data_IF_294315586510
#
_entry.id   IF_294315586510
#
_cell.length_a   1.000
_cell.length_b   1.000
_cell.length_c   1.000
_cell.angle_alpha   90.00
_cell.angle_beta   90.00
_cell.angle_gamma   90.00
#
_symmetry.space_group_name_H-M   'P 1'
#
loop_
_entity.id
_entity.type
_entity.pdbx_description
1 polymer ?
#
# COMPACT_ATOMS: atom_id res chain seq x y z
N UNK A 1 -15.03 3.81 8.47
CA UNK A 1 -14.42 5.02 7.26
C UNK A 1 -14.61 3.97 6.06
N UNK A 2 -14.76 4.33 4.97
CA UNK A 2 -14.25 3.53 3.85
C UNK A 2 -13.32 3.81 2.90
N UNK A 3 -12.15 2.94 3.03
CA UNK A 3 -11.08 3.22 2.18
C UNK A 3 -11.48 3.14 0.63
N UNK A 4 -11.62 4.12 -0.01
CA UNK A 4 -11.68 3.95 -1.86
C UNK A 4 -9.98 3.46 -2.59
N UNK A 5 -10.71 2.30 -3.21
CA UNK A 5 -9.16 1.35 -3.94
C UNK A 5 -8.48 2.42 -4.93
N UNK A 6 -9.09 3.46 -5.40
CA UNK A 6 -9.06 4.34 -6.23
C UNK A 6 -7.97 5.09 -6.41
N UNK A 7 -8.46 6.36 -4.62
CA UNK A 7 -7.77 7.17 -4.08
C UNK A 7 -6.48 6.69 -2.95
N UNK A 8 -6.94 5.08 -2.78
CA UNK A 8 -5.28 4.72 -2.27
C UNK A 8 -4.59 4.48 -3.52
N UNK A 9 -4.54 3.89 -4.70
CA UNK A 9 -4.08 3.50 -5.31
C UNK A 9 -3.23 4.98 -6.26
N UNK A 10 -4.40 5.63 -6.37
CA UNK A 10 -3.46 7.19 -6.91
C UNK A 10 -2.60 8.11 -5.63
N UNK A 11 -2.64 7.70 -4.58
CA UNK A 11 -1.67 8.04 -3.74
C UNK A 11 -0.63 7.42 -3.52
N UNK A 12 -0.31 5.83 -3.53
CA UNK A 12 0.72 4.96 -3.66
C UNK A 12 1.29 5.07 -4.65
N UNK A 13 0.62 4.55 -5.94
CA UNK A 13 1.58 4.93 -7.03
C UNK A 13 2.16 6.39 -8.00
N UNK A 14 1.26 7.30 -7.58
CA UNK A 14 1.66 9.03 -7.07
C UNK A 14 2.56 8.99 -7.35
N UNK A 15 3.60 9.26 -5.47
CA UNK A 15 4.33 8.83 -4.87
C UNK A 15 5.86 8.33 -6.04
N UNK A 16 4.76 6.90 -6.63
CA UNK A 16 6.77 6.54 -7.21
C UNK A 16 6.37 7.02 -8.75
N UNK A 17 5.35 7.86 -9.01
CA UNK A 17 5.57 7.47 -10.32
C UNK A 17 5.34 6.81 -11.71
N UNK A 18 4.56 5.36 -10.22
CA UNK A 18 3.73 4.39 -11.23
C UNK A 18 2.50 4.57 -11.81
N UNK A 19 2.54 4.01 -12.71
CA UNK A 19 0.67 3.96 -12.91
C UNK A 19 0.13 2.86 -12.12
N UNK A 20 -1.48 2.85 -12.28
CA UNK A 20 -2.27 2.10 -11.39
C UNK A 20 -2.06 0.40 -11.85
N UNK A 21 -2.28 0.81 -13.63
CA UNK A 21 -2.79 0.07 -13.96
C UNK A 21 -1.14 -1.08 -14.01
N UNK A 22 0.14 -0.76 -14.18
CA UNK A 22 1.34 -1.74 -13.69
C UNK A 22 1.05 -2.19 -12.14
N UNK A 23 0.89 -1.07 -11.35
CA UNK A 23 1.08 -1.70 -10.23
C UNK A 23 -0.50 -2.65 -9.73
N UNK A 24 -1.27 -2.71 -10.53
CA UNK A 24 -2.57 -3.87 -10.45
C UNK A 24 -2.10 -4.89 -11.74
N UNK A 25 -1.08 -5.04 -12.37
CA UNK A 25 -0.36 -6.13 -13.03
C UNK A 25 0.72 -6.50 -12.44
N UNK A 26 1.51 -5.95 -11.52
CA UNK A 26 2.74 -6.64 -10.71
C UNK A 26 1.92 -7.07 -9.89
N UNK A 27 2.70 -8.31 -9.20
CA UNK A 27 3.01 -9.14 -8.55
C UNK A 27 3.06 -8.61 -6.74
N UNK A 28 4.19 -7.94 -7.41
CA UNK A 28 4.94 -6.94 -6.31
C UNK A 28 5.57 -5.81 -6.41
N UNK A 29 5.62 -5.02 -5.36
CA UNK A 29 6.15 -3.44 -5.60
C UNK A 29 7.57 -3.78 -5.63
N UNK A 30 8.31 -4.59 -5.66
CA UNK A 30 9.83 -5.18 -6.12
C UNK A 30 9.92 -4.95 -7.52
N UNK A 31 8.62 -5.44 -8.22
CA UNK A 31 8.61 -5.48 -9.54
C UNK A 31 8.56 -4.16 -10.39
N UNK A 32 8.08 -3.35 -9.74
CA UNK A 32 7.64 -2.03 -9.93
C UNK A 32 8.87 -1.06 -9.34
N UNK A 33 10.34 -2.12 -9.49
CA UNK A 33 11.15 -0.87 -8.70
C UNK A 33 11.26 -0.01 -7.38
N UNK A 34 9.94 -0.44 -6.38
CA UNK A 34 9.98 -0.18 -4.91
C UNK A 34 10.95 -1.41 -3.98
N UNK A 35 12.45 -0.92 -3.80
CA UNK A 35 12.44 -1.56 -2.32
C UNK A 35 12.55 -1.55 -1.52
N UNK A 36 12.37 -1.88 0.03
CA UNK A 36 12.05 -2.37 1.10
C UNK A 36 11.96 -1.14 1.56
N UNK A 37 13.07 -0.03 1.82
CA UNK A 37 12.65 1.21 2.38
C UNK A 37 11.43 1.95 2.06
N UNK A 38 10.95 1.96 0.41
CA UNK A 38 9.66 2.74 0.09
C UNK A 38 8.52 2.04 0.48
N UNK A 39 8.48 0.89 0.39
CA UNK A 39 7.37 0.08 1.08
C UNK A 39 7.04 0.34 2.45
N UNK A 40 8.10 0.53 3.36
CA UNK A 40 8.04 1.52 4.96
C UNK A 40 7.52 2.60 4.74
N UNK A 41 8.06 3.31 3.78
CA UNK A 41 7.63 4.91 3.63
C UNK A 41 6.25 4.62 3.73
N UNK A 42 5.54 4.50 2.65
CA UNK A 42 4.28 3.83 2.13
C UNK A 42 3.50 3.88 3.68
N UNK A 43 3.50 2.25 3.91
CA UNK A 43 3.01 2.32 5.09
C UNK A 43 3.03 2.71 6.36
N UNK A 44 3.59 3.82 6.59
CA UNK A 44 3.81 4.52 7.12
C UNK A 44 3.11 5.58 7.09
N UNK A 45 3.17 6.36 6.20
CA UNK A 45 1.81 7.44 5.75
C UNK A 45 0.42 7.24 5.83
N UNK A 46 0.21 5.93 5.42
CA UNK A 46 -1.27 5.22 5.46
C UNK A 46 -1.84 5.25 6.87
N UNK A 47 -0.44 4.26 7.61
CA UNK A 47 -1.29 4.64 9.24
C UNK A 47 -1.27 5.69 9.87
N UNK A 48 -0.46 6.88 9.55
CA UNK A 48 -1.17 7.96 9.80
C UNK A 48 -1.88 8.67 8.83
N UNK A 49 -2.03 8.13 7.89
CA UNK A 49 -3.56 8.91 7.21
C UNK A 49 -4.87 8.10 7.79
N UNK A 50 -4.72 6.99 7.93
CA UNK A 50 -6.31 6.04 8.45
C UNK A 50 -5.81 5.39 9.93
N UNK A 51 -4.80 6.82 10.53
CA UNK A 51 -4.91 6.18 12.02
C UNK A 51 -4.96 4.42 12.29
N UNK A 52 -4.36 3.50 11.56
CA UNK A 52 -4.08 2.68 11.55
C UNK A 52 -2.27 1.86 12.25
N UNK A 53 -3.01 0.78 12.73
CA UNK A 53 -1.39 0.21 12.56
C UNK A 53 -1.00 -1.20 11.99
N UNK A 54 -0.13 -1.01 11.13
CA UNK A 54 0.46 -2.64 10.85
C UNK A 54 1.64 -2.75 11.63
N UNK A 55 1.41 -3.79 11.63
CA UNK A 55 2.49 -4.44 12.21
C UNK A 55 3.78 -4.97 11.21
N UNK A 56 4.63 -4.48 11.63
CA UNK A 56 5.88 -5.12 11.01
C UNK A 56 6.51 -6.38 10.33
N UNK A 57 5.90 -7.40 11.43
CA UNK A 57 6.22 -8.90 10.76
C UNK A 57 5.11 -8.86 9.50
N UNK A 58 3.57 -8.08 9.70
CA UNK A 58 2.81 -8.04 8.21
C UNK A 58 3.28 -7.49 6.57
N UNK A 59 4.18 -6.56 6.99
CA UNK A 59 5.18 -6.14 5.84
C UNK A 59 5.62 -6.93 5.17
N UNK A 60 6.16 -7.66 5.39
CA UNK A 60 6.95 -9.11 4.45
C UNK A 60 5.58 -10.08 3.57
N UNK A 61 4.53 -9.73 4.12
CA UNK A 61 3.37 -10.30 3.67
C UNK A 61 2.44 -9.11 2.04
N UNK A 62 2.58 -7.60 3.16
CA UNK A 62 2.22 -6.77 2.83
C UNK A 62 3.14 -5.99 0.96
N UNK A 63 3.58 -7.07 0.35
CA UNK A 63 4.40 -6.64 -0.34
C UNK A 63 3.61 -5.87 -2.27
N UNK A 64 2.15 -5.91 -2.02
CA UNK A 64 1.88 -5.75 -3.52
C UNK A 64 0.69 -4.37 -3.12
N UNK A 65 0.16 -4.03 -4.06
CA UNK A 65 -0.87 -2.73 -4.06
C UNK A 65 -2.21 -3.42 -3.48
N UNK A 66 -2.53 -4.44 -4.21
CA UNK A 66 -3.56 -5.12 -4.09
C UNK A 66 -3.63 -5.74 -2.44
N UNK A 67 -2.72 -6.39 -1.94
CA UNK A 67 -2.31 -6.63 -0.50
C UNK A 67 -2.26 -5.61 0.45
N UNK A 68 -1.85 -4.46 0.25
CA UNK A 68 -1.74 -3.67 1.21
C UNK A 68 -3.07 -2.57 1.59
N UNK A 69 -3.77 -2.88 0.11
CA UNK A 69 -4.91 -1.99 -0.46
C UNK A 69 -6.06 -3.19 1.18
N UNK A 70 -5.62 -4.14 0.91
CA UNK A 70 -6.82 -5.03 1.75
C UNK A 70 -6.25 -5.17 3.28
N UNK A 71 -4.97 -5.28 3.44
CA UNK A 71 -4.69 -4.75 4.91
C UNK A 71 -5.46 -3.80 5.54
N UNK A 72 -5.31 -2.56 5.06
CA UNK A 72 -5.39 -1.12 5.42
C UNK A 72 -6.86 -1.31 5.61
N UNK A 73 -8.21 -2.13 4.50
CA UNK A 73 -9.44 -1.83 4.42
C UNK A 73 -9.96 -3.00 5.70
N UNK A 74 -9.33 -3.84 5.72
CA UNK A 74 -9.63 -4.84 7.63
C UNK A 74 -9.45 -3.77 8.10
N UNK A 75 -8.38 -3.65 8.65
CA UNK A 75 -8.16 -2.53 9.47
C UNK A 75 -9.01 -1.26 10.04
N UNK A 76 -9.51 -0.73 8.74
CA UNK A 76 -10.03 0.29 8.65
C UNK A 76 -11.54 0.40 9.01
N UNK A 77 -11.92 -0.97 8.65
CA UNK A 77 -13.13 -1.50 8.03
C UNK A 77 -13.46 -2.16 9.68
N UNK A 78 -12.94 -2.69 11.01
CA UNK A 78 -12.91 -2.76 12.13
C UNK A 78 -13.52 -1.89 12.90
#
# INVERSE_FOLDING_TARGET
MKVDYKEFAEFVCGRYGISIEEAEKADTFMELGMDSLSIYSVIGEIEERYEVVVDTDDITDINSLNRLYQYIRNKVGK
#
